data_IF_827383941284
#
_entry.id   IF_827383941284
#
_cell.length_a   1.000
_cell.length_b   1.000
_cell.length_c   1.000
_cell.angle_alpha   90.00
_cell.angle_beta   90.00
_cell.angle_gamma   90.00
#
_symmetry.space_group_name_H-M   'P 1'
#
loop_
_entity.id
_entity.type
_entity.pdbx_description
1 polymer ?
#
# COMPACT_ATOMS: atom_id res chain seq x y z
N UNK A 1 4.20 -6.17 11.11
CA UNK A 1 4.11 -5.13 10.03
C UNK A 1 2.21 -5.31 9.40
N UNK A 2 1.92 -4.30 9.85
CA UNK A 2 0.24 -3.82 9.95
C UNK A 2 -0.18 -4.36 8.70
N UNK A 3 0.02 -4.14 7.59
CA UNK A 3 -0.36 -3.66 6.06
C UNK A 3 0.28 -5.03 5.27
N UNK A 4 -0.04 -6.47 6.02
CA UNK A 4 0.88 -7.64 4.83
C UNK A 4 0.30 -7.62 3.47
N UNK A 5 -1.22 -7.08 3.57
CA UNK A 5 -1.88 -7.37 2.26
C UNK A 5 -1.26 -6.71 1.20
N UNK A 6 -0.95 -4.97 1.21
CA UNK A 6 0.00 -3.95 0.85
C UNK A 6 1.05 -4.78 0.01
N UNK A 7 2.02 -5.26 1.28
CA UNK A 7 3.46 -5.77 1.12
C UNK A 7 3.44 -6.97 0.09
N UNK A 8 2.67 -7.85 -0.07
CA UNK A 8 1.70 -8.97 -0.70
C UNK A 8 1.70 -8.47 -1.98
N UNK A 9 0.97 -7.50 -2.25
CA UNK A 9 0.58 -7.09 -3.60
C UNK A 9 1.58 -6.55 -4.30
N UNK A 10 2.12 -6.12 -3.80
CA UNK A 10 3.43 -4.83 -4.16
C UNK A 10 4.91 -5.94 -4.59
N UNK A 11 4.82 -7.29 -4.11
CA UNK A 11 5.99 -8.10 -3.95
C UNK A 11 4.71 -9.14 -5.31
N UNK A 12 3.54 -9.16 -5.58
CA UNK A 12 3.25 -9.65 -6.41
C UNK A 12 3.58 -9.29 -8.12
N UNK A 13 3.77 -7.60 -7.71
CA UNK A 13 3.84 -6.77 -9.14
C UNK A 13 5.42 -6.35 -9.15
N UNK A 14 6.45 -7.73 -8.62
CA UNK A 14 7.74 -7.18 -8.28
C UNK A 14 8.31 -6.17 -8.12
N UNK A 15 7.76 -5.30 -7.32
CA UNK A 15 7.99 -3.89 -7.12
C UNK A 15 8.81 -3.77 -5.97
N UNK A 16 9.93 -2.95 -5.89
CA UNK A 16 10.02 -2.25 -4.66
C UNK A 16 9.73 -1.49 -4.25
N UNK A 17 9.94 -1.21 -2.53
CA UNK A 17 9.56 -0.02 -2.24
C UNK A 17 9.26 1.02 -2.63
N UNK A 18 10.83 1.50 -3.25
CA UNK A 18 11.02 2.91 -4.13
C UNK A 18 10.45 2.82 -5.12
N UNK A 19 10.37 1.69 -6.19
CA UNK A 19 9.29 1.67 -7.17
C UNK A 19 7.64 2.12 -7.28
N UNK A 20 7.26 1.12 -5.90
CA UNK A 20 6.10 2.12 -5.76
C UNK A 20 5.88 3.70 -5.03
N UNK A 21 6.52 3.80 -4.20
CA UNK A 21 6.90 5.24 -3.92
C UNK A 21 6.84 6.08 -5.08
N UNK A 22 7.63 5.71 -6.05
CA UNK A 22 8.05 6.64 -7.43
C UNK A 22 6.68 6.85 -7.66
N UNK A 23 6.12 5.42 -8.41
CA UNK A 23 4.79 5.07 -8.92
C UNK A 23 3.43 5.90 -8.49
N UNK A 24 3.60 6.30 -7.15
CA UNK A 24 2.53 7.42 -6.48
C UNK A 24 2.67 8.24 -6.40
N UNK A 25 3.94 8.73 -6.66
CA UNK A 25 4.41 10.75 -6.13
C UNK A 25 4.91 10.44 -4.65
N UNK A 26 5.18 9.38 -4.13
CA UNK A 26 5.46 10.06 -2.61
C UNK A 26 7.17 9.04 -2.27
N UNK A 27 7.46 8.92 -0.94
CA UNK A 27 9.06 8.95 -0.87
C UNK A 27 8.71 7.20 -0.36
N UNK A 28 10.39 6.39 -0.56
CA UNK A 28 10.33 5.22 -0.55
C UNK A 28 9.90 4.89 1.36
N UNK A 29 10.11 5.71 2.51
CA UNK A 29 9.68 6.01 3.48
C UNK A 29 8.32 5.94 3.73
N UNK A 30 7.86 6.39 2.97
CA UNK A 30 6.09 7.11 2.86
C UNK A 30 5.96 5.43 2.69
N UNK A 31 6.00 4.57 1.86
CA UNK A 31 5.67 3.24 1.57
C UNK A 31 6.19 2.32 2.56
N UNK A 32 7.33 2.77 2.83
CA UNK A 32 7.98 1.85 4.74
C UNK A 32 7.29 1.78 5.70
N UNK A 33 6.26 3.09 6.20
CA UNK A 33 5.60 3.72 7.24
C UNK A 33 4.28 2.84 6.80
N UNK A 34 3.32 3.46 5.94
CA UNK A 34 2.01 2.64 5.31
C UNK A 34 2.44 0.74 5.67
N UNK A 35 3.54 -0.13 5.16
CA UNK A 35 3.49 -1.08 4.97
C UNK A 35 3.53 -1.64 6.87
N UNK A 36 4.30 -0.94 7.45
CA UNK A 36 4.24 -1.06 8.78
C UNK A 36 3.36 -0.53 10.11
N UNK A 37 2.68 0.14 8.92
CA UNK A 37 1.70 0.35 9.87
C UNK A 37 1.39 1.64 10.89
N UNK A 38 2.64 2.55 10.51
CA UNK A 38 3.18 3.75 10.97
C UNK A 38 2.93 4.52 10.85
N UNK A 39 2.28 4.68 9.24
CA UNK A 39 1.33 5.78 8.80
C UNK A 39 -0.10 5.60 7.79
N UNK A 40 -1.26 6.41 8.37
CA UNK A 40 -2.61 6.29 8.01
C UNK A 40 -2.17 7.03 6.50
N UNK A 41 -2.11 6.62 5.44
CA UNK A 41 -2.03 6.88 4.26
C UNK A 41 -3.52 8.29 4.09
N UNK A 42 -3.54 9.36 3.50
CA UNK A 42 -4.80 9.77 2.87
C UNK A 42 -5.99 8.86 1.66
N UNK A 43 -6.84 9.14 1.57
CA UNK A 43 -7.78 8.21 0.81
C UNK A 43 -7.25 8.34 -0.81
N UNK A 44 -6.80 9.56 -1.14
CA UNK A 44 -5.99 9.89 -2.58
C UNK A 44 -5.00 8.85 -2.65
N UNK A 45 -4.17 8.83 -1.52
CA UNK A 45 -2.55 7.96 -1.75
C UNK A 45 -2.43 6.30 -1.69
N UNK A 46 -4.11 6.16 -0.90
CA UNK A 46 -4.93 4.75 -1.25
C UNK A 46 -5.26 4.29 -2.45
N UNK A 47 -5.84 5.32 -3.13
CA UNK A 47 -6.22 4.98 -4.63
C UNK A 47 -5.52 4.67 -5.32
N UNK A 48 -4.25 5.83 -5.51
CA UNK A 48 -3.15 6.05 -6.34
C UNK A 48 -2.32 4.51 -5.81
N UNK A 49 -2.02 3.87 -5.29
CA UNK A 49 -1.35 2.61 -4.85
C UNK A 49 -2.59 1.56 -5.38
N UNK A 50 -4.01 1.57 -4.76
CA UNK A 50 -5.12 0.44 -5.95
C UNK A 50 -4.71 0.40 -7.09
N UNK A 51 -4.27 1.67 -7.49
CA UNK A 51 -4.31 1.49 -9.45
C UNK A 51 -2.84 1.20 -9.56
N UNK A 52 -1.58 1.21 -8.78
CA UNK A 52 -0.09 1.06 -9.17
C UNK A 52 -0.10 -0.26 -9.38
N UNK A 53 -1.04 -0.71 -8.51
CA UNK A 53 -1.05 -2.87 -7.77
C UNK A 53 -2.10 -3.14 -8.58
N UNK A 54 -3.24 -2.57 -8.95
CA UNK A 54 -4.26 -3.44 -10.07
C UNK A 54 -5.05 -4.21 -8.95
N UNK A 55 -5.22 -3.66 -7.71
CA UNK A 55 -6.00 -3.88 -6.20
C UNK A 55 -7.29 -3.35 -6.18
N UNK A 56 -7.91 -3.35 -5.31
CA UNK A 56 -8.94 -2.82 -4.68
C UNK A 56 -8.76 -1.84 -3.47
N UNK A 57 -9.50 -0.95 -2.89
CA UNK A 57 -9.51 -1.20 -1.68
C UNK A 57 -9.28 -1.67 -0.52
N UNK A 58 -10.82 -2.35 -0.52
CA UNK A 58 -11.11 -4.20 0.60
C UNK A 58 -10.11 -5.02 -0.06
N UNK A 59 -9.83 -5.03 -1.03
CA UNK A 59 -7.94 -6.03 -0.89
C UNK A 59 -6.89 -5.70 -0.29
N UNK A 60 -6.58 -4.43 0.04
CA UNK A 60 -5.63 -3.71 0.43
C UNK A 60 -5.62 -3.23 2.02
N UNK A 61 -6.66 -2.62 2.36
CA UNK A 61 -6.94 -1.61 3.51
C UNK A 61 -7.78 -2.47 4.88
N UNK A 62 -8.77 -3.14 3.69
CA UNK A 62 -9.77 -3.64 4.79
C UNK A 62 -9.43 -4.65 5.71
N UNK A 63 -10.13 -4.92 7.17
CA UNK A 63 -9.53 -5.94 7.71
C UNK A 63 -10.63 -6.95 7.24
N UNK A 64 -10.24 -8.19 7.49
CA UNK A 64 -11.34 -9.24 7.61
C UNK A 64 -12.13 -9.86 8.83
N UNK A 65 -11.80 -9.03 9.76
CA UNK A 65 -13.11 -9.20 10.90
C UNK A 65 -13.58 -7.84 11.16
N UNK A 66 -15.39 -8.31 11.14
CA UNK A 66 -15.93 -6.99 12.02
C UNK A 66 -15.60 -6.55 13.09
N UNK A 67 -15.96 -5.53 13.19
CA UNK A 67 -15.58 -4.60 14.62
C UNK A 67 -16.26 -4.97 15.58
#
# INVERSE_FOLDING_TARGET
MKNKRLRLARMECDMSQAQLAEAVGVTRQTIGLIESGGYNPTLNLCIAICRALGKTLDELFWEDEPQ
#
